data_IF_957338229450
#
_entry.id   IF_957338229450
#
_cell.length_a   1.000
_cell.length_b   1.000
_cell.length_c   1.000
_cell.angle_alpha   90.00
_cell.angle_beta   90.00
_cell.angle_gamma   90.00
#
_symmetry.space_group_name_H-M   'P 1'
#
loop_
_entity.id
_entity.type
_entity.pdbx_description
1 polymer ?
#
# COMPACT_ATOMS: atom_id res chain seq x y z
N UNK A 1 -16.86 -6.62 22.58
CA UNK A 1 -16.44 -6.51 21.26
C UNK A 1 -14.95 -7.12 21.21
N UNK A 2 -14.80 -7.56 19.90
CA UNK A 2 -13.84 -7.96 19.75
C UNK A 2 -13.08 -7.17 18.99
N UNK A 3 -12.16 -6.69 19.40
CA UNK A 3 -10.95 -5.88 18.44
C UNK A 3 -10.46 -6.71 17.34
N UNK A 4 -10.76 -5.88 16.16
CA UNK A 4 -9.98 -6.86 14.97
C UNK A 4 -8.87 -7.92 15.32
N UNK A 5 -8.90 -8.46 15.15
CA UNK A 5 -7.19 -9.78 15.36
C UNK A 5 -6.01 -8.93 14.37
N UNK A 6 -5.23 -8.23 14.43
CA UNK A 6 -4.41 -7.59 13.62
C UNK A 6 -3.43 -9.25 13.36
N UNK A 7 -3.19 -9.81 12.48
CA UNK A 7 -2.39 -11.02 12.20
C UNK A 7 -1.43 -10.43 11.67
N UNK A 8 -0.74 -9.54 12.45
CA UNK A 8 1.13 -9.06 11.91
C UNK A 8 2.17 -10.13 12.41
N UNK A 9 1.55 -11.28 13.44
CA UNK A 9 2.60 -12.30 13.20
C UNK A 9 2.98 -13.13 12.65
N UNK A 10 4.01 -12.79 11.85
CA UNK A 10 4.63 -13.82 10.73
C UNK A 10 4.48 -13.22 9.59
N UNK A 11 4.29 -11.89 9.11
CA UNK A 11 4.29 -11.75 7.93
C UNK A 11 6.09 -10.72 8.25
N UNK A 12 6.85 -11.49 6.37
CA UNK A 12 7.81 -10.92 6.27
C UNK A 12 7.84 -9.36 5.40
N UNK A 13 7.92 -8.66 5.91
CA UNK A 13 8.10 -7.21 4.92
C UNK A 13 9.46 -7.25 4.28
N UNK A 14 9.21 -6.30 2.76
CA UNK A 14 9.99 -6.23 2.21
C UNK A 14 10.79 -5.11 1.86
N UNK A 15 11.66 -4.41 2.79
CA UNK A 15 11.83 -3.12 3.14
C UNK A 15 12.10 -2.27 1.41
N UNK A 16 11.73 -0.83 1.18
CA UNK A 16 11.67 -0.44 -0.08
C UNK A 16 12.38 1.21 -0.12
N UNK A 17 12.73 1.63 -0.52
CA UNK A 17 13.36 3.46 -0.21
C UNK A 17 12.06 3.82 0.41
N UNK A 18 11.36 3.50 -0.22
CA UNK A 18 9.62 4.54 0.03
C UNK A 18 8.97 4.04 1.66
N UNK A 19 9.03 2.90 1.78
CA UNK A 19 8.46 2.40 2.93
C UNK A 19 8.45 0.63 3.25
N UNK A 20 7.22 -0.25 3.05
CA UNK A 20 7.93 -1.65 2.73
C UNK A 20 6.29 -2.31 2.52
N UNK A 21 6.60 -3.48 2.29
CA UNK A 21 5.32 -4.52 1.80
C UNK A 21 5.06 -5.67 1.81
N UNK A 22 4.57 -6.47 1.96
CA UNK A 22 4.59 -7.81 2.38
C UNK A 22 2.97 -8.33 1.54
N UNK A 23 2.56 -9.39 2.13
CA UNK A 23 1.70 -10.11 1.66
C UNK A 23 0.99 -10.99 2.68
N UNK A 24 -0.15 -11.78 2.08
CA UNK A 24 -0.78 -12.72 2.59
C UNK A 24 -0.81 -13.66 1.70
N UNK A 25 -2.04 -14.68 2.24
CA UNK A 25 -2.45 -16.26 0.77
C UNK A 25 -3.48 -15.18 -0.10
N UNK A 26 -3.80 -13.80 0.58
CA UNK A 26 -4.95 -12.93 -0.43
C UNK A 26 -5.02 -12.19 -0.62
N UNK A 27 -4.36 -11.28 0.04
CA UNK A 27 -3.87 -9.46 -0.12
C UNK A 27 -2.20 -9.36 -0.25
N UNK A 28 -1.95 -8.31 -0.67
CA UNK A 28 -0.87 -7.42 -0.81
C UNK A 28 -1.05 -6.29 -0.20
N UNK A 29 -0.08 -6.10 0.68
CA UNK A 29 -0.08 -4.85 1.48
C UNK A 29 1.21 -3.54 1.17
N UNK A 30 1.34 -2.65 1.11
CA UNK A 30 2.03 -1.70 0.48
C UNK A 30 1.77 -0.62 1.35
N UNK A 31 2.74 -0.44 2.18
CA UNK A 31 2.90 0.92 3.30
C UNK A 31 3.74 1.76 2.92
N UNK A 32 3.27 2.52 2.46
CA UNK A 32 3.98 3.99 1.78
C UNK A 32 4.27 5.17 2.90
N UNK A 33 5.63 5.26 3.40
CA UNK A 33 5.79 6.43 4.22
C UNK A 33 5.77 7.69 3.67
N UNK A 34 4.81 8.73 3.96
CA UNK A 34 4.77 9.90 3.11
C UNK A 34 4.93 11.13 4.23
N UNK A 35 5.41 12.29 3.60
CA UNK A 35 5.53 13.11 4.85
C UNK A 35 4.31 13.88 5.62
N UNK A 36 4.96 14.20 6.91
CA UNK A 36 3.83 14.16 8.11
C UNK A 36 3.06 15.65 7.20
N UNK A 37 2.18 15.92 7.51
CA UNK A 37 0.82 16.43 7.12
C UNK A 37 0.38 16.08 5.60
N UNK A 38 0.41 14.98 4.82
CA UNK A 38 -0.17 15.01 3.79
C UNK A 38 -1.84 14.06 3.99
N UNK A 39 -2.41 15.05 3.26
CA UNK A 39 -3.73 14.68 3.27
C UNK A 39 -4.15 13.82 2.13
N UNK A 40 -5.11 13.08 2.18
CA UNK A 40 -5.63 12.35 1.63
C UNK A 40 -5.60 13.18 -0.35
N UNK A 41 -6.13 14.14 -0.30
CA UNK A 41 -6.31 15.05 -1.43
C UNK A 41 -5.27 14.97 -2.25
N UNK A 42 -3.94 14.65 -1.61
CA UNK A 42 -2.49 15.35 -2.10
C UNK A 42 -2.31 13.79 -2.40
N UNK A 43 -2.88 12.80 -2.53
CA UNK A 43 -2.92 11.56 -2.17
C UNK A 43 -3.46 10.88 -3.94
N UNK A 44 -2.70 10.58 -5.19
CA UNK A 44 -3.48 10.30 -6.49
C UNK A 44 -2.65 8.38 -6.14
N UNK A 45 -4.01 7.67 -6.10
CA UNK A 45 -3.48 6.53 -6.65
C UNK A 45 -4.42 5.47 -7.92
N UNK A 46 -3.89 4.79 -8.76
CA UNK A 46 -4.13 4.33 -9.64
C UNK A 46 -4.02 2.90 -9.43
N UNK A 47 -5.07 2.00 -9.10
CA UNK A 47 -4.70 0.78 -9.02
C UNK A 47 -5.79 0.24 -10.20
N UNK A 48 -4.62 -1.02 -10.97
CA UNK A 48 -5.07 -1.54 -11.80
C UNK A 48 -5.24 -2.98 -11.90
N UNK A 49 -5.22 -4.35 -12.27
CA UNK A 49 -5.41 -5.59 -12.86
C UNK A 49 -3.86 -5.56 -12.05
N UNK A 50 -3.21 -5.12 -13.04
CA UNK A 50 -1.53 -6.01 -13.43
C UNK A 50 -0.87 -3.97 -12.77
N UNK A 51 -1.13 -3.54 -12.65
CA UNK A 51 -0.54 -2.00 -12.74
C UNK A 51 -0.88 -1.38 -10.97
N UNK A 52 0.45 -0.72 -10.72
CA UNK A 52 0.05 0.61 -9.39
C UNK A 52 0.93 1.61 -9.90
N UNK A 53 -0.33 2.17 -9.59
CA UNK A 53 0.55 3.96 -9.46
C UNK A 53 0.23 4.68 -7.98
N UNK A 54 1.21 5.13 -7.42
CA UNK A 54 1.19 6.11 -6.68
C UNK A 54 2.07 7.62 -6.36
N UNK A 55 0.84 8.42 -6.43
CA UNK A 55 1.80 9.35 -6.15
C UNK A 55 1.19 10.76 -5.15
N UNK A 56 2.25 11.40 -4.30
CA UNK A 56 1.71 12.28 -3.08
C UNK A 56 1.85 13.59 -3.38
N UNK A 57 1.34 14.37 -3.34
CA UNK A 57 2.03 16.10 -3.80
C UNK A 57 2.27 16.00 -5.10
N UNK A 58 1.82 15.27 -6.49
CA UNK A 58 2.10 15.18 -7.68
C UNK A 58 3.31 14.75 -7.74
N UNK A 59 4.23 14.31 -6.57
CA UNK A 59 5.30 13.76 -6.81
C UNK A 59 5.28 11.86 -7.06
N UNK A 60 5.38 11.09 -8.05
CA UNK A 60 5.58 9.59 -8.52
C UNK A 60 6.19 9.25 -7.46
N UNK A 61 5.52 7.52 -6.24
CA UNK A 61 6.47 7.31 -5.31
C UNK A 61 6.52 5.98 -5.92
N UNK A 62 5.56 5.72 -6.46
CA UNK A 62 5.69 4.16 -7.27
C UNK A 62 5.08 3.79 -8.42
N UNK A 63 5.87 3.32 -8.97
CA UNK A 63 4.91 2.87 -10.68
C UNK A 63 5.28 1.84 -10.92
N UNK A 64 4.58 0.25 -10.97
CA UNK A 64 5.09 -0.81 -10.93
C UNK A 64 3.81 -1.52 -11.82
N UNK A 65 4.49 -2.77 -12.60
CA UNK A 65 3.84 -3.98 -13.28
C UNK A 65 3.73 -4.79 -11.57
N UNK A 66 2.97 -5.29 -11.42
CA UNK A 66 1.88 -6.38 -10.36
C UNK A 66 2.01 -7.47 -11.08
N UNK A 67 3.43 -8.48 -10.39
CA UNK A 67 3.31 -9.78 -11.08
C UNK A 67 1.89 -10.96 -10.59
N UNK A 68 1.05 -10.20 -9.63
CA UNK A 68 0.28 -11.22 -8.69
C UNK A 68 -0.87 -10.06 -9.11
N UNK A 69 -2.25 -10.91 -8.95
CA UNK A 69 -3.62 -10.42 -8.89
C UNK A 69 -3.91 -9.42 -7.81
N UNK A 70 -3.75 -8.20 -8.10
CA UNK A 70 -4.37 -7.24 -6.35
C UNK A 70 -5.59 -6.91 -7.00
N UNK A 71 -6.38 -7.36 -5.76
CA UNK A 71 -7.73 -7.23 -5.37
C UNK A 71 -7.73 -5.33 -4.80
N UNK A 72 -8.02 -4.65 -5.48
CA UNK A 72 -8.06 -3.03 -5.33
C UNK A 72 -8.89 -2.80 -4.55
N UNK A 73 -9.26 -2.98 -3.06
CA UNK A 73 -10.55 -2.97 -1.86
C UNK A 73 -10.43 -2.02 -0.84
N UNK A 74 -9.19 -1.66 -0.55
CA UNK A 74 -9.04 -0.47 0.50
C UNK A 74 -7.84 0.40 0.47
N UNK A 75 -7.79 1.56 0.64
CA UNK A 75 -6.61 2.38 1.05
C UNK A 75 -7.12 2.65 2.33
N UNK A 76 -6.15 2.27 3.42
CA UNK A 76 -6.55 2.87 4.90
C UNK A 76 -5.42 3.45 5.02
N UNK A 77 -5.91 5.09 5.42
CA UNK A 77 -5.11 5.91 5.60
C UNK A 77 -5.22 5.43 7.07
N UNK A 78 -4.73 5.23 8.14
CA UNK A 78 -4.46 5.00 9.38
C UNK A 78 -3.84 6.40 9.76
#
# INVERSE_FOLDING_TARGET
MSAPFEERSGVVPCGTPWGQWYQTLEEVFIEVQVPPGTRAQDIQCGLQSRHVALSVGGREILKHLICLFFRANSLILQ
#
